data_IF_667477531634
#
_entry.id   IF_667477531634
#
_cell.length_a   1.000
_cell.length_b   1.000
_cell.length_c   1.000
_cell.angle_alpha   90.00
_cell.angle_beta   90.00
_cell.angle_gamma   90.00
#
_symmetry.space_group_name_H-M   'P 1'
#
loop_
_entity.id
_entity.type
_entity.pdbx_description
1 polymer ?
#
# COMPACT_ATOMS: atom_id res chain seq x y z
N UNK A 1 41.30 -42.42 40.84
CA UNK A 1 42.13 -42.03 41.54
C UNK A 1 41.26 -40.52 42.29
N UNK A 2 41.10 -40.17 43.21
CA UNK A 2 41.63 -40.30 44.67
C UNK A 2 42.64 -38.60 44.17
N UNK A 3 42.22 -37.47 44.36
CA UNK A 3 42.50 -36.33 45.31
C UNK A 3 43.85 -36.82 46.26
N UNK A 4 43.92 -35.31 46.58
CA UNK A 4 44.01 -34.05 46.88
C UNK A 4 45.49 -33.29 46.92
N UNK A 5 45.16 -32.32 47.11
CA UNK A 5 46.31 -31.09 48.35
C UNK A 5 46.24 -29.89 47.63
N UNK A 6 46.14 -28.58 48.36
CA UNK A 6 45.63 -28.19 49.79
C UNK A 6 47.10 -27.11 50.08
N UNK A 7 46.54 -26.02 50.67
CA UNK A 7 47.64 -25.17 51.96
C UNK A 7 48.70 -24.22 50.91
N UNK A 8 48.38 -22.82 51.23
CA UNK A 8 48.10 -22.31 52.42
C UNK A 8 49.30 -21.56 52.66
N UNK A 9 49.32 -20.14 52.43
CA UNK A 9 50.33 -19.36 52.93
C UNK A 9 50.14 -17.55 53.18
N UNK A 10 50.23 -17.22 54.65
CA UNK A 10 49.54 -15.54 54.74
C UNK A 10 50.88 -14.73 54.69
N UNK A 11 51.20 -13.38 54.39
CA UNK A 11 52.14 -13.03 54.79
C UNK A 11 52.16 -11.40 54.23
N UNK A 12 51.79 -10.23 55.48
CA UNK A 12 51.87 -9.39 55.81
C UNK A 12 52.75 -8.30 54.67
N UNK A 13 51.56 -7.18 54.21
CA UNK A 13 51.91 -5.06 54.40
C UNK A 13 53.31 -5.06 54.49
N UNK A 14 53.29 -3.99 52.99
CA UNK A 14 53.73 -2.82 53.59
C UNK A 14 52.87 -1.42 52.85
N UNK A 15 52.71 -0.67 53.80
CA UNK A 15 52.11 0.50 53.54
C UNK A 15 52.51 1.51 52.25
N UNK A 16 52.08 1.29 51.37
CA UNK A 16 52.19 3.04 50.25
C UNK A 16 50.87 4.04 50.43
N UNK A 17 51.30 5.14 50.94
CA UNK A 17 50.70 5.92 51.16
C UNK A 17 50.18 6.93 49.43
N UNK A 18 49.51 6.52 48.88
CA UNK A 18 49.03 6.95 47.47
C UNK A 18 48.04 7.93 47.26
N UNK A 19 48.81 9.42 47.02
CA UNK A 19 47.40 10.44 47.22
C UNK A 19 46.13 9.84 46.48
N UNK A 20 44.85 9.50 46.75
CA UNK A 20 43.58 10.09 46.29
C UNK A 20 43.59 10.82 45.33
N UNK A 21 44.03 11.52 44.36
CA UNK A 21 43.13 12.78 43.76
C UNK A 21 41.59 11.80 42.90
N UNK A 22 41.11 13.02 44.50
CA UNK A 22 39.42 12.54 44.03
C UNK A 22 39.19 13.94 42.62
N UNK A 23 39.44 12.93 41.71
CA UNK A 23 38.51 12.39 40.43
C UNK A 23 36.97 12.87 40.58
N UNK A 24 36.42 13.51 40.66
CA UNK A 24 35.06 13.66 40.48
C UNK A 24 34.85 13.05 38.79
N UNK A 25 34.65 11.89 38.90
CA UNK A 25 34.09 11.38 37.74
C UNK A 25 32.57 11.80 37.87
N UNK A 26 32.42 12.86 36.78
CA UNK A 26 30.87 13.07 35.96
C UNK A 26 31.30 12.00 35.17
N UNK A 27 30.30 11.11 35.22
CA UNK A 27 29.49 10.38 34.47
C UNK A 27 28.42 11.01 33.37
N UNK A 28 29.31 11.41 32.65
CA UNK A 28 28.44 12.04 31.41
C UNK A 28 27.86 10.45 31.10
N UNK A 29 26.63 10.46 30.88
CA UNK A 29 25.70 9.97 30.34
C UNK A 29 25.84 10.16 29.50
N UNK A 30 26.36 9.59 28.26
CA UNK A 30 26.22 9.80 27.05
C UNK A 30 25.18 8.71 26.99
N UNK A 31 23.94 9.71 26.70
CA UNK A 31 22.46 9.26 26.25
C UNK A 31 22.54 9.58 24.44
N UNK A 32 23.69 8.72 23.81
CA UNK A 32 23.65 8.34 22.82
C UNK A 32 22.26 8.68 22.47
N UNK A 33 21.93 9.52 20.93
CA UNK A 33 20.79 9.23 20.34
C UNK A 33 20.31 8.33 20.15
N UNK A 34 18.93 8.12 20.88
CA UNK A 34 18.34 7.09 20.72
C UNK A 34 17.72 7.82 18.98
N UNK A 35 17.71 6.68 18.45
CA UNK A 35 17.41 7.20 16.85
C UNK A 35 15.93 6.94 17.39
N UNK A 36 14.83 7.84 17.89
CA UNK A 36 13.73 7.36 18.09
C UNK A 36 13.14 7.38 16.76
N UNK A 37 13.28 5.67 16.13
CA UNK A 37 12.52 5.26 14.64
C UNK A 37 10.90 6.31 14.87
N UNK A 38 10.93 7.34 14.39
CA UNK A 38 9.75 7.91 14.15
C UNK A 38 8.96 7.00 13.87
N UNK A 39 7.70 6.99 14.65
CA UNK A 39 6.69 6.35 13.93
C UNK A 39 6.20 6.81 13.00
N UNK A 40 6.10 6.09 11.24
CA UNK A 40 5.24 7.13 10.49
C UNK A 40 4.13 7.85 11.13
N UNK A 41 3.97 8.48 10.51
CA UNK A 41 2.87 9.86 11.14
C UNK A 41 2.02 9.43 9.93
N UNK A 42 0.77 8.29 10.48
CA UNK A 42 -0.30 8.06 9.38
C UNK A 42 -0.92 9.65 9.59
N UNK A 43 -1.49 10.01 8.42
CA UNK A 43 -2.00 11.47 8.56
C UNK A 43 -3.23 11.12 8.59
N UNK A 44 -4.11 11.86 9.71
CA UNK A 44 -5.52 11.85 9.94
C UNK A 44 -5.99 12.56 8.76
N UNK A 45 -7.28 11.77 8.26
CA UNK A 45 -7.87 11.71 7.21
C UNK A 45 -8.67 13.10 7.64
N UNK A 46 -9.00 13.51 8.88
CA UNK A 46 -9.60 14.80 8.63
C UNK A 46 -8.70 16.16 8.82
N UNK A 47 -7.28 16.00 8.05
CA UNK A 47 -6.26 17.22 8.32
C UNK A 47 -6.72 17.89 7.14
N UNK A 48 -6.49 18.79 6.50
CA UNK A 48 -6.56 20.10 5.80
C UNK A 48 -6.27 19.60 4.58
N UNK A 49 -7.33 20.17 3.86
CA UNK A 49 -7.32 19.56 2.14
C UNK A 49 -7.23 20.75 1.62
N UNK A 50 -5.98 21.11 0.49
CA UNK A 50 -5.56 22.27 0.16
C UNK A 50 -4.89 22.19 -1.30
N UNK A 51 -5.44 22.80 -2.25
CA UNK A 51 -4.69 22.79 -3.65
C UNK A 51 -4.57 21.42 -4.40
N UNK A 52 -4.11 21.10 -5.51
CA UNK A 52 -4.04 20.11 -6.05
C UNK A 52 -2.73 19.11 -6.16
N UNK A 53 -2.40 17.75 -6.69
CA UNK A 53 -1.30 16.88 -7.15
C UNK A 53 -0.35 17.62 -7.57
N UNK A 54 0.58 18.18 -7.96
CA UNK A 54 1.31 18.49 -9.15
C UNK A 54 1.70 17.65 -9.79
N UNK A 55 1.90 17.70 -11.26
CA UNK A 55 2.42 16.69 -12.16
C UNK A 55 1.30 15.80 -12.67
N UNK A 56 0.22 15.73 -12.34
CA UNK A 56 -1.26 14.89 -12.42
C UNK A 56 -1.32 15.23 -13.89
N UNK A 57 -1.85 14.34 -14.52
CA UNK A 57 -2.19 14.17 -16.04
C UNK A 57 -3.85 14.13 -15.73
N UNK A 58 -4.69 14.42 -16.61
CA UNK A 58 -6.65 14.76 -16.27
C UNK A 58 -7.01 14.10 -17.56
N UNK A 59 -8.02 13.06 -17.61
CA UNK A 59 -9.47 12.89 -18.02
C UNK A 59 -8.53 12.15 -19.82
N UNK A 60 -8.49 12.57 -21.01
CA UNK A 60 -8.15 12.01 -21.86
C UNK A 60 -6.69 12.16 -21.86
N UNK A 61 -5.78 13.08 -21.10
CA UNK A 61 -4.40 12.55 -21.25
C UNK A 61 -4.04 12.26 -20.26
N UNK A 62 -4.70 11.77 -19.39
CA UNK A 62 -4.55 10.86 -18.14
C UNK A 62 -3.62 9.28 -18.38
N UNK A 63 -4.19 8.74 -19.51
CA UNK A 63 -3.86 7.65 -20.78
C UNK A 63 -2.84 7.99 -21.44
N UNK A 64 -1.61 7.47 -21.33
CA UNK A 64 -0.24 7.99 -21.84
C UNK A 64 0.08 7.37 -22.94
N UNK A 65 1.01 6.99 -23.64
CA UNK A 65 1.35 6.38 -24.91
C UNK A 65 1.90 4.78 -23.84
N UNK A 66 2.71 5.04 -22.76
CA UNK A 66 3.30 3.82 -21.84
C UNK A 66 1.87 3.17 -21.47
N UNK A 67 0.72 3.45 -20.77
CA UNK A 67 -0.36 3.20 -20.20
C UNK A 67 -1.35 2.82 -21.16
N UNK A 68 -1.59 3.17 -22.44
CA UNK A 68 -2.58 2.43 -23.36
C UNK A 68 -3.07 0.86 -22.79
N UNK A 69 -1.16 0.42 -23.35
CA UNK A 69 -1.61 -1.68 -23.11
C UNK A 69 -2.23 -1.48 -22.26
N UNK A 70 -1.74 -1.15 -20.95
CA UNK A 70 -2.41 -1.90 -19.23
C UNK A 70 -3.79 -1.18 -19.49
N UNK A 71 -4.43 -0.45 -19.99
CA UNK A 71 -6.11 0.36 -20.13
C UNK A 71 -6.35 -0.29 -20.96
N UNK A 72 -6.12 -0.81 -22.10
CA UNK A 72 -7.14 -1.47 -22.80
C UNK A 72 -7.26 -2.92 -22.50
N UNK A 73 -6.00 -3.69 -21.87
CA UNK A 73 -6.47 -4.81 -21.40
C UNK A 73 -7.09 -4.90 -20.14
N UNK A 74 -7.63 -3.88 -19.77
CA UNK A 74 -8.53 -4.01 -18.10
C UNK A 74 -9.30 -3.94 -19.00
N UNK A 75 -9.52 -3.05 -19.70
CA UNK A 75 -10.70 -2.91 -20.61
C UNK A 75 -11.49 -4.23 -21.17
N UNK A 76 -10.84 -5.38 -21.99
CA UNK A 76 -11.16 -6.00 -22.37
C UNK A 76 -11.49 -7.59 -21.81
N UNK A 77 -10.60 -7.26 -20.38
CA UNK A 77 -11.02 -8.35 -19.85
C UNK A 77 -12.25 -8.36 -18.70
N UNK A 78 -12.56 -6.53 -18.57
CA UNK A 78 -13.72 -6.45 -18.02
C UNK A 78 -15.11 -6.37 -19.11
N UNK A 79 -14.89 -6.07 -20.30
CA UNK A 79 -15.50 -6.11 -21.18
C UNK A 79 -16.08 -7.66 -21.77
N UNK A 80 -15.29 -8.38 -21.09
CA UNK A 80 -15.26 -10.05 -21.62
C UNK A 80 -15.10 -9.86 -23.37
N UNK A 81 -14.44 -9.54 -24.31
CA UNK A 81 -14.21 -9.21 -25.41
C UNK A 81 -12.98 -9.54 -25.50
N UNK A 82 -12.48 -11.10 -25.68
CA UNK A 82 -11.78 -11.78 -26.50
C UNK A 82 -9.89 -11.27 -26.42
N UNK A 83 -9.65 -12.45 -25.28
CA UNK A 83 -8.21 -12.66 -24.99
C UNK A 83 -7.07 -12.46 -26.24
N UNK A 84 -6.42 -11.90 -26.66
CA UNK A 84 -5.72 -12.01 -27.63
C UNK A 84 -4.31 -13.53 -28.13
N UNK A 85 -4.45 -13.94 -26.35
CA UNK A 85 -3.73 -14.55 -25.95
C UNK A 85 -5.13 -15.57 -24.46
N UNK A 86 -5.09 -16.75 -24.92
CA UNK A 86 -6.03 -17.60 -24.72
C UNK A 86 -6.04 -17.57 -23.42
N UNK A 87 -7.63 -17.46 -22.60
CA UNK A 87 -8.00 -16.84 -21.42
C UNK A 87 -7.34 -17.77 -20.09
N UNK A 88 -6.95 -18.91 -20.60
CA UNK A 88 -6.04 -19.30 -19.93
C UNK A 88 -4.09 -19.11 -19.64
N UNK A 89 -3.97 -18.36 -20.51
CA UNK A 89 -2.33 -17.48 -20.06
C UNK A 89 -2.32 -16.61 -19.76
N UNK A 90 -3.78 -15.74 -19.02
CA UNK A 90 -3.65 -14.77 -18.16
C UNK A 90 -4.52 -15.25 -16.92
N UNK A 91 -3.32 -15.14 -15.60
CA UNK A 91 -3.99 -15.15 -14.44
C UNK A 91 -4.88 -13.86 -13.98
N UNK A 92 -5.60 -13.48 -13.38
CA UNK A 92 -6.16 -12.42 -12.46
C UNK A 92 -6.30 -13.17 -11.23
N UNK A 93 -5.73 -12.11 -10.06
CA UNK A 93 -5.86 -12.40 -8.83
C UNK A 93 -6.34 -11.08 -7.54
N UNK A 94 -6.39 -11.16 -6.87
CA UNK A 94 -6.44 -10.76 -5.64
C UNK A 94 -6.86 -10.96 -3.95
N UNK A 95 -6.64 -10.13 -3.40
CA UNK A 95 -6.60 -10.30 -2.04
C UNK A 95 -6.32 -8.90 -1.50
N UNK A 96 -7.00 -8.89 0.20
CA UNK A 96 -6.49 -7.86 1.21
C UNK A 96 -7.87 -7.74 1.79
N UNK A 97 -8.84 -6.77 2.23
CA UNK A 97 -9.68 -6.29 2.77
C UNK A 97 -10.31 -5.46 2.05
N UNK A 98 -11.98 -6.59 1.86
CA UNK A 98 -13.36 -5.90 1.52
C UNK A 98 -13.58 -5.24 2.51
N UNK A 99 -14.20 -4.19 2.14
CA UNK A 99 -14.69 -3.29 2.83
C UNK A 99 -16.63 -3.23 2.85
N UNK A 100 -17.17 -4.04 3.76
CA UNK A 100 -18.26 -4.08 3.80
C UNK A 100 -19.22 -3.49 4.61
N UNK A 101 -19.30 -2.35 4.69
CA UNK A 101 -20.38 -1.71 5.22
C UNK A 101 -21.73 -2.76 4.84
N UNK A 102 -22.51 -3.44 6.21
CA UNK A 102 -23.99 -3.90 5.51
C UNK A 102 -25.08 -2.87 4.67
N UNK A 103 -25.00 -2.29 3.69
CA UNK A 103 -25.47 -1.75 2.88
C UNK A 103 -25.50 -0.63 2.98
N UNK A 104 -25.71 0.34 1.65
CA UNK A 104 -25.01 1.72 1.58
C UNK A 104 -24.53 2.56 2.44
N UNK A 105 -23.67 3.43 2.93
CA UNK A 105 -22.83 4.02 4.08
C UNK A 105 -21.62 4.24 4.54
N UNK A 106 -20.71 3.71 3.41
CA UNK A 106 -19.63 4.18 3.27
C UNK A 106 -19.46 5.55 2.60
N UNK A 107 -18.81 6.65 3.21
CA UNK A 107 -18.62 7.90 2.71
C UNK A 107 -17.45 7.98 2.37
N UNK A 108 -15.94 7.45 2.71
CA UNK A 108 -14.69 7.56 2.21
C UNK A 108 -14.09 6.42 2.72
N UNK A 109 -12.78 6.35 2.36
CA UNK A 109 -11.99 5.18 2.66
C UNK A 109 -10.18 5.82 2.82
N UNK A 110 -9.64 5.33 3.55
CA UNK A 110 -8.23 6.34 3.33
C UNK A 110 -7.28 4.76 4.12
N UNK A 111 -5.86 4.98 3.63
CA UNK A 111 -4.98 3.94 3.92
C UNK A 111 -3.27 4.45 3.88
N UNK A 112 -2.35 3.66 4.52
CA UNK A 112 -0.96 4.31 3.91
C UNK A 112 -0.91 2.93 3.11
N UNK A 113 -0.13 2.88 2.06
CA UNK A 113 0.29 2.05 0.85
C UNK A 113 1.27 1.96 0.89
N UNK A 114 2.32 0.64 0.98
CA UNK A 114 3.94 0.78 -0.05
C UNK A 114 3.68 1.05 -1.33
N UNK A 115 5.16 1.87 -1.86
CA UNK A 115 5.12 2.15 -2.71
C UNK A 115 6.94 1.63 -3.20
N UNK A 116 6.97 0.62 -4.59
CA UNK A 116 8.43 0.57 -4.76
C UNK A 116 8.51 1.22 -6.44
N UNK A 117 8.97 2.32 -6.00
CA UNK A 117 9.46 2.60 -7.18
C UNK A 117 10.46 1.93 -8.16
N UNK A 118 11.11 1.01 -7.49
CA UNK A 118 12.36 0.28 -8.02
C UNK A 118 11.67 -0.74 -8.92
N UNK A 119 10.20 -1.07 -8.98
CA UNK A 119 9.36 -2.54 -9.32
C UNK A 119 9.08 -2.11 -10.40
N UNK A 120 9.43 -2.39 -11.45
CA UNK A 120 9.01 -2.85 -12.96
C UNK A 120 8.96 -4.20 -13.45
N UNK A 121 7.60 -4.24 -14.23
CA UNK A 121 7.48 -5.65 -14.88
C UNK A 121 8.18 -6.44 -16.06
N UNK A 122 8.50 -7.41 -15.76
CA UNK A 122 9.35 -8.14 -17.10
C UNK A 122 8.93 -8.20 -18.11
N UNK A 123 6.86 -8.37 -17.90
CA UNK A 123 6.43 -8.58 -18.98
C UNK A 123 5.44 -7.05 -19.58
N UNK A 124 5.68 -6.56 -20.63
CA UNK A 124 4.41 -5.23 -21.16
C UNK A 124 3.20 -5.34 -21.18
N UNK A 125 2.71 -6.62 -21.29
CA UNK A 125 1.35 -7.06 -20.77
C UNK A 125 0.88 -7.15 -19.68
N UNK A 126 1.60 -7.39 -18.62
CA UNK A 126 1.57 -7.50 -17.26
C UNK A 126 1.20 -6.18 -16.45
N UNK A 127 0.19 -6.46 -15.13
CA UNK A 127 -0.01 -5.12 -14.44
C UNK A 127 -0.57 -5.41 -13.00
N UNK A 128 0.38 -4.56 -12.38
CA UNK A 128 0.52 -4.84 -10.88
C UNK A 128 -0.63 -3.69 -10.13
N UNK A 129 -1.78 -4.39 -9.62
CA UNK A 129 -2.64 -3.18 -8.91
C UNK A 129 -2.46 -3.34 -7.31
N UNK A 130 -1.05 -2.60 -6.55
CA UNK A 130 -0.88 -3.26 -5.80
C UNK A 130 -0.39 -1.99 -4.82
N UNK A 131 -0.94 -1.16 -4.13
CA UNK A 131 -2.19 -1.92 -3.68
C UNK A 131 -2.99 -0.94 -4.45
N UNK A 132 -4.74 -1.30 -4.50
CA UNK A 132 -5.73 -0.52 -4.62
C UNK A 132 -7.03 -0.28 -3.67
N UNK A 133 -7.83 0.61 -4.33
CA UNK A 133 -8.94 0.51 -2.79
C UNK A 133 -10.10 1.66 -3.60
N UNK A 134 -11.24 1.04 -2.80
CA UNK A 134 -12.41 1.90 -3.29
C UNK A 134 -13.31 2.01 -2.16
N UNK A 135 -14.00 2.99 -1.90
CA UNK A 135 -14.75 3.13 -0.55
C UNK A 135 -15.77 2.27 -0.18
N UNK A 136 -16.54 2.09 -1.59
CA UNK A 136 -17.87 1.19 -0.94
C UNK A 136 -18.51 1.26 -2.27
N UNK A 137 -19.66 0.29 -2.22
CA UNK A 137 -21.03 0.83 -3.64
C UNK A 137 -21.38 1.97 -4.09
N UNK A 138 -21.21 2.75 -4.93
CA UNK A 138 -21.47 3.81 -5.47
C UNK A 138 -20.66 5.07 -5.22
N UNK A 139 -19.82 4.43 -4.60
CA UNK A 139 -18.32 5.32 -4.82
C UNK A 139 -17.63 5.76 -6.31
N UNK A 140 -17.65 6.50 -7.31
CA UNK A 140 -16.78 7.21 -8.66
C UNK A 140 -15.63 6.68 -8.40
N UNK A 141 -14.52 6.70 -8.15
CA UNK A 141 -13.69 6.56 -7.65
C UNK A 141 -12.57 5.68 -6.47
N UNK A 142 -11.74 4.74 -7.82
CA UNK A 142 -10.98 3.75 -6.86
C UNK A 142 -9.01 4.61 -7.62
N UNK A 143 -8.86 4.47 -6.62
CA UNK A 143 -7.28 4.85 -6.32
C UNK A 143 -6.26 3.34 -6.26
N UNK A 144 -5.09 3.27 -7.13
CA UNK A 144 -4.43 2.76 -7.29
C UNK A 144 -2.90 2.78 -7.53
N UNK A 145 -2.01 2.22 -6.76
CA UNK A 145 -0.91 1.99 -7.50
C UNK A 145 -0.23 1.25 -8.35
N UNK A 146 -0.06 1.16 -9.73
CA UNK A 146 0.38 0.52 -10.60
C UNK A 146 1.67 0.72 -11.04
N UNK A 147 1.93 -0.69 -11.20
CA UNK A 147 3.19 -1.20 -11.69
C UNK A 147 3.18 -1.68 -13.02
N UNK A 148 4.11 -1.01 -13.74
CA UNK A 148 4.18 -1.58 -15.27
C UNK A 148 5.35 -2.00 -15.96
N UNK A 149 6.39 -2.42 -16.91
CA UNK A 149 7.47 -2.47 -17.43
C UNK A 149 8.13 -1.34 -17.59
N UNK A 150 7.24 -0.04 -17.25
CA UNK A 150 7.71 1.55 -17.29
C UNK A 150 8.04 2.12 -16.21
N UNK A 151 7.38 1.18 -14.85
CA UNK A 151 7.60 2.07 -13.52
C UNK A 151 6.22 1.75 -12.79
N UNK A 152 6.33 2.54 -12.07
CA UNK A 152 5.28 2.77 -10.96
C UNK A 152 4.25 3.82 -11.22
N UNK A 153 3.57 4.29 -10.80
CA UNK A 153 2.08 5.47 -11.36
C UNK A 153 1.07 5.24 -10.10
N UNK A 154 0.61 5.95 -9.72
CA UNK A 154 -0.41 6.35 -8.98
C UNK A 154 -1.94 6.72 -10.25
N UNK A 155 -2.97 6.11 -10.24
CA UNK A 155 -3.96 6.23 -10.97
C UNK A 155 -5.29 6.32 -9.99
N UNK A 156 -6.05 7.11 -10.68
CA UNK A 156 -7.66 7.16 -10.26
C UNK A 156 -8.56 6.55 -11.33
N UNK A 157 -9.59 5.81 -11.21
CA UNK A 157 -10.29 4.71 -11.91
C UNK A 157 -11.71 5.57 -11.97
N UNK A 158 -12.30 5.66 -12.70
CA UNK A 158 -13.75 6.93 -13.04
C UNK A 158 -14.36 6.05 -13.37
N UNK A 159 -15.46 5.42 -12.15
CA UNK A 159 -16.22 4.61 -12.17
C UNK A 159 -17.56 5.08 -12.47
N UNK A 160 -17.45 6.61 -12.72
CA UNK A 160 -18.67 6.96 -13.37
C UNK A 160 -18.78 7.84 -14.19
N UNK A 161 -17.73 7.58 -15.10
CA UNK A 161 -18.21 7.81 -16.56
C UNK A 161 -19.19 6.89 -17.46
N UNK A 162 -19.72 6.90 -18.69
CA UNK A 162 -20.34 5.96 -19.65
C UNK A 162 -19.80 4.99 -19.61
N UNK A 163 -19.00 4.60 -19.76
CA UNK A 163 -17.82 3.73 -19.84
C UNK A 163 -17.33 2.78 -18.63
N UNK A 164 -17.73 3.44 -17.52
CA UNK A 164 -17.49 3.03 -16.38
C UNK A 164 -15.98 2.10 -16.38
N UNK A 165 -14.53 2.72 -17.37
CA UNK A 165 -13.51 2.31 -17.43
C UNK A 165 -12.42 3.56 -18.13
N UNK A 166 -12.94 4.49 -17.45
CA UNK A 166 -11.68 5.65 -17.69
C UNK A 166 -11.19 5.52 -16.87
N UNK A 167 -10.05 5.96 -17.55
CA UNK A 167 -8.49 6.76 -16.26
C UNK A 167 -8.62 8.31 -16.08
N UNK A 168 -9.16 8.64 -15.21
CA UNK A 168 -9.56 9.77 -14.46
C UNK A 168 -8.47 10.92 -14.17
N UNK A 169 -7.40 10.24 -13.67
CA UNK A 169 -6.21 10.68 -13.47
C UNK A 169 -5.17 9.36 -13.05
N UNK A 170 -3.62 10.22 -13.75
CA UNK A 170 -2.57 9.89 -13.37
C UNK A 170 -1.50 10.47 -13.14
N UNK A 171 -0.70 9.76 -12.32
CA UNK A 171 0.68 10.63 -11.55
C UNK A 171 2.27 9.34 -11.94
N UNK A 172 2.98 9.61 -12.44
CA UNK A 172 4.14 9.06 -12.31
C UNK A 172 5.11 9.41 -10.77
N UNK A 173 5.43 8.16 -10.15
CA UNK A 173 6.10 8.17 -8.93
C UNK A 173 7.92 8.30 -9.25
N UNK A 174 8.22 9.59 -9.22
CA UNK A 174 9.42 10.12 -9.57
C UNK A 174 9.50 11.29 -8.20
N UNK A 175 11.11 10.98 -8.27
CA UNK A 175 11.50 11.57 -6.71
C UNK A 175 11.07 12.94 -6.41
N UNK A 176 10.12 13.60 -7.36
CA UNK A 176 9.68 14.52 -7.26
C UNK A 176 8.31 14.51 -6.14
N UNK A 177 7.71 13.20 -6.42
CA UNK A 177 6.62 12.69 -6.49
C UNK A 177 6.94 12.00 -4.84
N UNK A 178 8.10 11.24 -4.78
CA UNK A 178 8.44 10.90 -3.10
C UNK A 178 8.86 12.08 -2.10
N UNK A 179 9.28 12.86 -2.43
CA UNK A 179 9.61 14.03 -1.90
C UNK A 179 8.66 14.60 -1.14
N UNK A 180 7.42 14.68 -1.65
CA UNK A 180 6.21 15.54 -1.06
C UNK A 180 5.24 14.66 -0.54
N UNK A 181 4.70 13.56 -1.19
CA UNK A 181 4.11 12.65 -1.00
C UNK A 181 4.39 11.08 -0.01
N UNK A 182 5.79 10.66 -0.43
CA UNK A 182 6.60 9.72 0.52
C UNK A 182 6.86 9.86 1.46
N UNK A 183 6.38 8.82 2.43
CA UNK A 183 6.96 8.46 3.49
C UNK A 183 7.60 6.92 3.68
N UNK A 184 8.50 6.64 4.82
CA UNK A 184 8.80 5.27 5.31
C UNK A 184 7.44 4.51 6.13
N UNK A 185 7.13 3.07 5.84
CA UNK A 185 6.43 2.33 6.99
C UNK A 185 7.45 1.21 7.19
N UNK A 186 7.82 0.92 8.01
CA UNK A 186 8.38 -0.49 8.40
C UNK A 186 9.81 -0.43 7.47
N UNK A 187 10.51 0.49 7.39
CA UNK A 187 11.39 0.58 6.23
C UNK A 187 10.97 0.54 4.97
N UNK A 188 9.75 0.40 4.44
CA UNK A 188 9.54 0.56 3.36
C UNK A 188 9.02 1.92 2.70
N UNK A 189 8.91 2.19 1.47
CA UNK A 189 8.47 3.46 0.92
C UNK A 189 6.70 3.50 1.03
N UNK A 190 6.40 4.47 0.76
CA UNK A 190 4.78 4.21 1.29
C UNK A 190 4.05 6.17 0.94
N UNK A 191 3.09 6.11 0.56
CA UNK A 191 2.27 7.14 0.55
C UNK A 191 1.17 6.95 1.38
N UNK A 192 0.15 8.14 1.44
CA UNK A 192 -0.97 7.65 1.96
C UNK A 192 -2.33 8.68 1.20
N UNK A 193 -3.23 7.79 1.51
CA UNK A 193 -4.30 8.42 0.39
C UNK A 193 -5.48 8.51 1.24
N UNK A 194 -6.42 8.73 0.34
CA UNK A 194 -8.42 8.67 1.16
C UNK A 194 -9.06 9.18 -0.49
N UNK A 195 -9.98 8.42 -0.71
CA UNK A 195 -11.23 8.60 -1.54
C UNK A 195 -12.51 9.03 -0.50
N UNK A 196 -13.27 10.16 -0.72
CA UNK A 196 -14.04 10.01 -0.18
C UNK A 196 -15.32 11.22 -0.22
N UNK A 197 -16.58 10.89 -0.36
CA UNK A 197 -17.73 11.34 -0.83
C UNK A 197 -18.00 13.12 -0.49
N UNK A 198 -17.56 14.08 -1.40
CA UNK A 198 -17.43 15.49 -0.69
C UNK A 198 -18.54 16.30 -1.17
N UNK A 199 -19.96 15.39 -2.18
CA UNK A 199 -21.20 15.57 -2.24
C UNK A 199 -22.07 14.83 -2.22
N UNK A 200 -23.12 14.64 -1.43
CA UNK A 200 -23.97 13.46 -1.59
C UNK A 200 -24.92 14.06 -2.70
N UNK A 201 -25.02 15.19 -2.78
CA UNK A 201 -26.45 15.31 -3.58
C UNK A 201 -26.48 14.88 -5.18
N UNK A 202 -25.34 14.92 -5.48
CA UNK A 202 -24.54 14.48 -7.07
C UNK A 202 -23.53 13.59 -7.39
N UNK A 203 -23.58 12.94 -5.77
CA UNK A 203 -22.57 11.37 -5.86
C UNK A 203 -21.46 12.36 -6.07
N UNK A 204 -20.97 13.40 -6.00
CA UNK A 204 -18.91 13.77 -5.87
C UNK A 204 -18.14 12.99 -4.85
N UNK A 205 -17.33 12.35 -5.42
CA UNK A 205 -16.26 11.73 -4.81
C UNK A 205 -14.70 12.46 -5.46
N UNK A 206 -13.68 12.63 -3.64
CA UNK A 206 -12.67 13.22 -4.85
C UNK A 206 -11.44 12.20 -3.94
N UNK A 207 -10.27 12.01 -4.65
CA UNK A 207 -9.23 11.48 -4.47
C UNK A 207 -8.29 12.54 -3.72
N UNK A 208 -7.31 11.85 -2.75
CA UNK A 208 -6.54 12.81 -1.89
C UNK A 208 -5.26 11.87 -1.79
N UNK A 209 -4.24 12.29 -1.89
CA UNK A 209 -2.88 12.13 -1.63
C UNK A 209 -2.13 12.63 -0.83
N UNK A 210 -1.72 12.54 0.67
CA UNK A 210 -1.08 13.16 1.42
C UNK A 210 -0.05 13.88 1.33
N UNK A 211 0.21 15.43 1.00
CA UNK A 211 1.71 16.15 1.51
C UNK A 211 2.38 16.29 1.99
N UNK A 212 3.07 15.28 2.71
CA UNK A 212 4.60 14.90 3.66
C UNK A 212 4.97 16.36 4.37
N UNK A 213 5.27 16.86 3.12
CA UNK A 213 5.93 18.26 3.08
C UNK A 213 5.32 19.39 3.57
N UNK A 214 4.01 19.47 3.14
CA UNK A 214 2.67 20.52 3.96
C UNK A 214 1.97 20.42 4.69
N UNK A 215 2.09 18.84 5.07
CA UNK A 215 0.70 18.26 6.14
C UNK A 215 -0.63 18.09 6.09
N UNK A 216 -0.77 18.46 4.42
CA UNK A 216 -2.25 18.52 3.85
C UNK A 216 -2.49 17.71 3.29
N UNK A 217 -3.60 17.50 3.03
CA UNK A 217 -4.18 16.36 1.70
C UNK A 217 -4.22 17.45 0.34
N UNK A 218 -3.86 16.74 -0.90
CA UNK A 218 -4.30 17.33 -2.13
C UNK A 218 -4.88 16.94 -2.97
N UNK A 219 -5.76 17.20 -3.78
CA UNK A 219 -6.78 16.79 -4.39
C UNK A 219 -6.10 16.78 -5.64
N UNK A 220 -6.43 14.90 -5.96
CA UNK A 220 -5.76 14.45 -6.86
C UNK A 220 -6.89 14.10 -8.24
N UNK A 221 -8.51 13.91 -8.03
CA UNK A 221 -9.27 13.78 -8.89
C UNK A 221 -10.79 13.90 -8.13
N UNK A 222 -11.54 14.71 -8.70
CA UNK A 222 -12.77 14.54 -8.44
C UNK A 222 -13.79 13.65 -9.87
N UNK A 223 -14.71 13.44 -8.97
CA UNK A 223 -16.08 12.91 -10.04
C UNK A 223 -16.85 12.44 -9.26
N UNK A 224 -18.00 12.35 -10.58
CA UNK A 224 -19.74 12.40 -10.04
C UNK A 224 -20.09 11.93 -10.72
N UNK A 225 -21.59 11.17 -10.60
CA UNK A 225 -22.42 10.35 -11.41
C UNK A 225 -22.70 9.42 -10.78
N UNK A 226 -22.88 8.00 -11.69
CA UNK A 226 -23.58 6.72 -11.15
C UNK A 226 -22.43 5.73 -10.98
N UNK A 227 -21.71 4.86 -9.80
CA UNK A 227 -21.01 4.14 -10.17
C UNK A 227 -21.37 2.68 -11.51
N UNK A 228 -20.38 2.45 -12.01
CA UNK A 228 -20.98 1.64 -13.08
C UNK A 228 -19.45 0.32 -12.82
N UNK A 229 -19.03 0.06 -11.62
CA UNK A 229 -18.41 -0.52 -11.29
C UNK A 229 -18.94 -2.06 -11.19
N UNK A 230 -20.13 -2.23 -10.80
CA UNK A 230 -20.98 -3.76 -11.21
C UNK A 230 -20.15 -4.41 -9.54
N UNK A 231 -19.85 -3.75 -8.39
CA UNK A 231 -20.05 -4.60 -7.54
C UNK A 231 -20.65 -3.79 -6.25
N UNK A 232 -20.95 -4.62 -5.29
CA UNK A 232 -21.85 -4.20 -4.19
C UNK A 232 -21.08 -3.92 -2.74
N UNK A 233 -19.56 -3.28 -3.16
CA UNK A 233 -18.52 -3.39 -1.84
C UNK A 233 -17.24 -2.85 -2.15
N UNK A 234 -16.68 -2.60 -1.20
CA UNK A 234 -15.45 -1.81 -1.46
C UNK A 234 -14.28 -2.51 -1.23
N UNK A 235 -13.07 -1.96 -1.52
CA UNK A 235 -11.69 -2.77 -1.35
C UNK A 235 -10.68 -1.81 -1.12
N UNK A 236 -9.81 -2.59 -0.35
CA UNK A 236 -8.41 -2.11 -0.06
C UNK A 236 -7.76 -3.47 -0.22
N UNK A 237 -6.52 -4.12 -1.38
CA UNK A 237 -6.44 -4.88 -2.09
C UNK A 237 -5.04 -4.83 -2.79
N UNK A 238 -4.27 -6.01 -2.76
CA UNK A 238 -3.19 -6.19 -3.87
C UNK A 238 -3.76 -6.95 -4.98
N UNK A 239 -3.58 -6.56 -5.84
CA UNK A 239 -4.49 -7.03 -7.58
C UNK A 239 -3.35 -7.34 -8.48
N UNK A 240 -3.28 -8.51 -9.26
CA UNK A 240 -2.78 -8.37 -10.69
C UNK A 240 -3.20 -8.85 -11.76
N UNK A 241 -2.44 -8.34 -12.68
CA UNK A 241 -3.05 -9.34 -14.51
C UNK A 241 -2.28 -9.96 -14.61
N UNK A 242 -1.63 -11.00 -14.68
CA UNK A 242 -0.38 -11.43 -15.14
C UNK A 242 -0.20 -12.63 -15.86
N UNK A 243 0.71 -12.64 -17.05
CA UNK A 243 0.50 -13.91 -17.97
C UNK A 243 1.29 -15.03 -16.97
N UNK A 244 0.72 -16.36 -17.72
CA UNK A 244 1.84 -17.50 -17.11
C UNK A 244 2.79 -17.61 -17.86
N UNK A 245 3.81 -17.96 -17.36
CA UNK A 245 5.18 -18.33 -17.82
C UNK A 245 4.66 -19.70 -18.31
N UNK A 246 4.60 -20.44 -19.56
CA UNK A 246 4.62 -22.33 -19.62
C UNK A 246 5.78 -22.76 -19.38
N UNK A 247 7.19 -22.63 -18.56
CA UNK A 247 8.13 -22.99 -18.60
C UNK A 247 7.76 -23.64 -17.09
N UNK A 248 7.31 -22.51 -16.24
CA UNK A 248 7.40 -23.07 -14.88
C UNK A 248 5.80 -22.93 -14.26
N UNK A 249 4.83 -22.56 -15.03
CA UNK A 249 3.58 -22.65 -14.51
C UNK A 249 3.31 -21.41 -13.59
N UNK A 250 4.01 -20.67 -13.28
CA UNK A 250 3.97 -19.69 -12.44
C UNK A 250 3.83 -18.17 -13.35
N UNK A 251 2.78 -17.05 -12.26
CA UNK A 251 2.42 -15.61 -13.29
C UNK A 251 4.24 -14.83 -13.04
N UNK A 252 4.27 -14.07 -14.01
CA UNK A 252 5.27 -13.69 -14.66
C UNK A 252 5.80 -12.34 -13.05
N UNK A 253 4.17 -11.60 -12.78
CA UNK A 253 4.49 -10.68 -11.63
C UNK A 253 5.26 -11.58 -10.51
N UNK A 254 5.02 -12.94 -10.09
CA UNK A 254 5.47 -13.79 -9.16
C UNK A 254 7.09 -13.56 -8.89
N UNK A 255 7.38 -13.53 -9.94
CA UNK A 255 9.52 -13.58 -10.13
C UNK A 255 9.52 -12.23 -10.00
N UNK A 256 9.17 -11.26 -10.53
CA UNK A 256 9.34 -9.59 -10.58
C UNK A 256 8.95 -9.18 -9.42
N UNK A 257 8.19 -9.90 -8.26
CA UNK A 257 7.93 -9.81 -6.72
C UNK A 257 8.63 -10.49 -5.67
N UNK A 258 9.36 -11.45 -6.59
CA UNK A 258 10.26 -12.31 -5.35
C UNK A 258 11.33 -11.02 -4.98
N UNK A 259 11.25 -11.75 -3.05
CA UNK A 259 11.84 -10.67 -1.91
C UNK A 259 11.42 -9.37 -2.08
N UNK A 260 10.35 -9.00 -2.44
CA UNK A 260 9.59 -7.52 -2.20
C UNK A 260 8.16 -7.79 -1.13
N UNK A 261 7.74 -6.67 -0.55
CA UNK A 261 6.72 -6.88 0.08
C UNK A 261 5.89 -5.28 -0.12
N UNK A 262 4.47 -6.00 -0.94
CA UNK A 262 3.08 -4.84 -0.59
C UNK A 262 2.54 -5.22 0.46
N UNK A 263 1.83 -3.52 1.14
CA UNK A 263 1.82 -3.28 2.26
C UNK A 263 0.71 -2.23 2.16
N UNK A 264 -0.88 -2.39 2.55
CA UNK A 264 -1.68 -1.15 2.96
C UNK A 264 -1.92 -1.82 4.44
N UNK A 265 -1.99 -0.20 5.33
CA UNK A 265 -2.09 -0.52 6.63
C UNK A 265 -2.76 0.92 7.16
N UNK A 266 -3.33 0.88 8.19
CA UNK A 266 -3.50 1.96 8.52
C UNK A 266 -4.91 2.54 8.10
N UNK A 267 -5.59 0.97 7.92
CA UNK A 267 -7.23 1.47 6.77
C UNK A 267 -7.87 1.98 7.51
N UNK A 268 -8.52 3.05 7.51
CA UNK A 268 -9.90 3.67 7.70
C UNK A 268 -11.21 3.58 6.74
N UNK A 269 -12.34 3.73 7.48
CA UNK A 269 -13.71 3.95 6.50
C UNK A 269 -14.22 4.79 7.71
N UNK A 270 -14.65 5.65 6.50
CA UNK A 270 -15.61 6.81 7.01
C UNK A 270 -17.26 6.43 6.72
N UNK A 271 -17.70 6.67 7.84
CA UNK A 271 -19.44 6.56 7.45
C UNK A 271 -19.89 7.83 7.89
N UNK A 272 -21.24 7.63 8.56
CA UNK A 272 -22.23 9.14 8.91
C UNK A 272 -21.61 9.36 10.42
N UNK A 273 -20.99 8.42 11.00
CA UNK A 273 -20.28 8.76 12.45
C UNK A 273 -19.10 9.21 12.26
N UNK A 274 -18.49 9.00 11.32
CA UNK A 274 -17.18 9.95 11.01
C UNK A 274 -15.92 8.52 10.61
N UNK A 275 -14.95 9.13 10.93
CA UNK A 275 -14.02 8.47 10.44
C UNK A 275 -13.63 7.28 11.95
N UNK A 276 -13.49 5.71 11.21
CA UNK A 276 -12.84 4.52 12.08
C UNK A 276 -11.91 3.98 11.45
N UNK A 277 -11.28 2.65 12.33
CA UNK A 277 -10.60 1.95 11.51
C UNK A 277 -11.38 1.09 11.04
N UNK A 278 -10.81 -0.15 10.09
CA UNK A 278 -11.35 -0.89 9.36
C UNK A 278 -11.25 -2.27 10.28
N UNK A 279 -12.33 -2.75 10.77
CA UNK A 279 -12.51 -3.81 11.96
C UNK A 279 -13.63 -4.90 11.04
N UNK A 280 -13.62 -5.35 12.10
CA UNK A 280 -14.63 -7.04 11.52
C UNK A 280 -15.61 -6.06 11.11
N UNK A 281 -16.29 -5.53 11.93
CA UNK A 281 -17.94 -4.99 11.50
C UNK A 281 -17.96 -4.11 10.43
N UNK A 282 -17.15 -3.56 9.79
CA UNK A 282 -17.24 -2.63 8.96
C UNK A 282 -16.43 -3.69 7.69
N UNK A 283 -15.70 -4.12 7.97
CA UNK A 283 -14.76 -5.06 6.67
C UNK A 283 -14.40 -6.56 7.09
N UNK A 284 -14.25 -7.05 5.99
CA UNK A 284 -13.52 -8.42 6.01
C UNK A 284 -12.38 -8.98 5.26
N UNK A 285 -11.49 -9.77 5.40
CA UNK A 285 -10.74 -10.10 4.43
C UNK A 285 -10.97 -11.04 3.36
N UNK A 286 -10.70 -10.66 2.09
CA UNK A 286 -11.48 -11.41 0.91
C UNK A 286 -10.43 -11.41 0.01
N UNK A 287 -10.72 -12.83 -1.13
CA UNK A 287 -11.35 -13.44 -0.68
C UNK A 287 -11.75 -14.74 0.10
N UNK A 288 -10.21 -15.03 0.58
CA UNK A 288 -10.18 -16.04 1.91
C UNK A 288 -9.27 -15.87 3.04
N UNK A 289 -9.62 -16.14 3.95
CA UNK A 289 -8.24 -15.55 5.08
C UNK A 289 -6.95 -15.39 4.56
N UNK A 290 -6.63 -16.42 3.68
CA UNK A 290 -5.22 -16.25 3.26
C UNK A 290 -5.20 -17.01 1.55
N UNK A 291 -4.19 -16.20 0.99
CA UNK A 291 -4.08 -16.77 -0.60
C UNK A 291 -3.55 -18.09 -0.64
N UNK A 292 -4.00 -18.71 -1.36
CA UNK A 292 -3.25 -20.03 -1.62
C UNK A 292 -2.66 -20.24 -3.05
N UNK A 293 -0.87 -20.60 -2.66
CA UNK A 293 -0.31 -20.50 -3.72
C UNK A 293 -0.49 -20.91 -5.49
N UNK A 294 -1.13 -22.16 -5.05
CA UNK A 294 -1.66 -22.68 -6.15
C UNK A 294 -2.11 -22.17 -7.13
N UNK A 295 -3.42 -21.23 -6.73
CA UNK A 295 -4.80 -20.78 -6.73
C UNK A 295 -4.28 -19.11 -7.25
N UNK A 296 -3.27 -19.02 -7.01
CA UNK A 296 -2.15 -17.57 -7.51
C UNK A 296 -1.10 -18.18 -8.62
N UNK A 297 -1.08 -19.37 -8.83
CA UNK A 297 0.22 -19.65 -9.92
C UNK A 297 1.93 -18.81 -9.14
N UNK A 298 1.99 -18.84 -7.69
CA UNK A 298 3.05 -18.29 -7.32
C UNK A 298 3.21 -19.17 -6.28
N UNK A 299 4.14 -19.58 -6.31
CA UNK A 299 4.33 -20.67 -5.04
C UNK A 299 5.28 -19.81 -4.21
N UNK A 300 5.79 -19.07 -4.11
CA UNK A 300 6.32 -18.04 -3.15
C UNK A 300 5.52 -16.96 -2.53
N UNK A 301 4.07 -16.82 -2.72
CA UNK A 301 3.21 -15.87 -2.31
C UNK A 301 2.73 -16.39 -0.89
N UNK A 302 3.03 -15.40 -0.37
CA UNK A 302 2.60 -15.26 1.21
C UNK A 302 1.61 -13.95 1.69
N UNK A 303 0.47 -14.26 2.22
CA UNK A 303 -0.49 -12.97 2.58
C UNK A 303 -0.61 -13.26 4.44
N UNK A 304 0.09 -12.38 4.81
CA UNK A 304 -0.36 -11.98 5.85
C UNK A 304 -1.05 -10.44 6.98
N UNK A 305 -2.45 -10.87 7.69
CA UNK A 305 -3.04 -9.81 8.09
C UNK A 305 -2.43 -9.36 9.29
N UNK A 306 -1.30 -8.28 9.52
CA UNK A 306 -0.85 -7.67 10.51
C UNK A 306 -1.49 -7.17 11.57
N UNK A 307 -2.84 -6.42 11.32
CA UNK A 307 -4.28 -6.17 12.49
C UNK A 307 -5.46 -6.44 11.63
N UNK A 308 -6.33 -7.06 12.46
CA UNK A 308 -7.58 -7.43 11.63
C UNK A 308 -8.39 -6.37 10.70
N UNK A 309 -8.10 -6.72 8.96
CA UNK A 309 -8.84 -5.74 8.41
C UNK A 309 -8.42 -4.16 8.22
N UNK A 310 -7.21 -3.59 8.74
CA UNK A 310 -6.73 -2.12 8.44
C UNK A 310 -5.39 -2.03 7.81
N UNK A 311 -4.94 -3.92 8.29
CA UNK A 311 -3.32 -3.63 7.89
C UNK A 311 -2.94 -5.23 7.59
N UNK A 312 -2.45 -4.93 6.04
CA UNK A 312 -2.37 -6.63 5.17
C UNK A 312 -1.20 -5.92 4.44
N UNK A 313 -0.40 -7.73 4.35
CA UNK A 313 0.83 -7.73 3.62
C UNK A 313 0.95 -8.87 2.99
N UNK A 314 1.31 -8.89 1.59
CA UNK A 314 2.01 -9.60 0.15
C UNK A 314 3.36 -10.08 0.54
N UNK A 315 3.80 -10.82 0.50
CA UNK A 315 5.33 -11.34 0.17
C UNK A 315 5.19 -11.89 -0.93
N UNK A 316 6.58 -12.12 -1.26
CA UNK A 316 6.91 -13.58 -2.01
C UNK A 316 8.39 -13.75 -1.96
N UNK A 317 8.83 -14.97 -1.40
CA UNK A 317 10.02 -15.56 -1.05
C UNK A 317 10.58 -16.89 -1.99
#
# INVERSE_FOLDING_TARGET
MRVPVKRGGTGRALRGAGVVVAGVLLAAGLSGPQDATARPVVPAPTAPARGTVPGRAIGTHAVTARDRAAVERFRRLRGGAGALRPAASTNHKWWGTKVAAGGAGVLGLSATQTLDPALTLSDADDVLYAPTFKPGPGACIELVTVHTDSGAEIWAWDWCTNSGTDIGATVTVEDAFLARYGTTVGGRTAYSAKVEQTDATSNTWTAYLYDYSAGVWRTFFTSNGTDHSGVAYGWDMFEYYSAVDPATGNVQVCDDLAGRTVESGATQIRDAAGWSAAVPANSSVFPKPAMDPAGYLCAGIHSQVVTPNSDWRVTVS
#
